data_IF_773130801961
#
_entry.id   IF_773130801961
#
_cell.length_a   1.000
_cell.length_b   1.000
_cell.length_c   1.000
_cell.angle_alpha   90.00
_cell.angle_beta   90.00
_cell.angle_gamma   90.00
#
_symmetry.space_group_name_H-M   'P 1'
#
loop_
_entity.id
_entity.type
_entity.pdbx_description
1 polymer ?
#
# COMPACT_ATOMS: atom_id res chain seq x y z
N UNK A 1 -26.03 -10.88 39.05
CA UNK A 1 -26.89 -10.39 37.84
C UNK A 1 -25.95 -9.47 37.30
N UNK A 2 -25.66 -10.08 35.65
CA UNK A 2 -25.33 -9.36 34.62
C UNK A 2 -25.97 -7.93 34.11
N UNK A 3 -25.57 -6.87 34.25
CA UNK A 3 -25.99 -5.29 33.66
C UNK A 3 -25.90 -5.24 32.24
N UNK A 4 -26.89 -5.93 31.48
CA UNK A 4 -26.81 -5.38 30.09
C UNK A 4 -26.15 -3.74 29.85
N UNK A 5 -25.39 -3.46 28.76
CA UNK A 5 -24.96 -2.22 28.66
C UNK A 5 -26.26 -1.84 27.45
N UNK A 6 -26.44 -0.41 27.75
CA UNK A 6 -27.78 -0.21 26.98
C UNK A 6 -27.52 0.39 25.33
N UNK A 7 -26.19 0.75 25.13
CA UNK A 7 -25.91 1.30 24.21
C UNK A 7 -25.09 0.88 23.53
N UNK A 8 -24.84 -0.29 22.29
CA UNK A 8 -23.61 -0.70 21.56
C UNK A 8 -24.16 -0.60 20.04
N UNK A 9 -23.44 0.93 19.73
CA UNK A 9 -23.85 1.31 18.65
C UNK A 9 -22.52 0.36 17.37
N UNK A 10 -22.94 -0.93 17.07
CA UNK A 10 -22.56 -1.73 16.87
C UNK A 10 -22.22 -0.91 14.60
N UNK A 11 -21.91 -0.23 14.35
CA UNK A 11 -21.16 0.02 12.90
C UNK A 11 -21.02 -1.16 11.88
N UNK A 12 -21.75 -1.77 11.07
CA UNK A 12 -21.21 -2.47 10.00
C UNK A 12 -20.54 -2.09 9.01
N UNK A 13 -18.89 -1.95 9.14
CA UNK A 13 -18.28 -1.16 8.45
C UNK A 13 -18.44 -2.10 7.01
N UNK A 14 -19.56 -1.54 6.13
CA UNK A 14 -19.67 -2.45 5.03
C UNK A 14 -18.93 -1.88 3.91
N UNK A 15 -17.48 -2.23 3.45
CA UNK A 15 -16.36 -1.64 2.54
C UNK A 15 -17.10 -2.28 1.22
N UNK A 16 -17.70 -0.99 0.80
CA UNK A 16 -18.10 -1.40 -0.86
C UNK A 16 -17.45 -1.63 -1.95
N UNK A 17 -17.47 -2.74 -2.16
CA UNK A 17 -16.47 -3.37 -3.29
C UNK A 17 -16.36 -2.87 -4.72
N UNK A 18 -17.24 -1.13 -4.87
CA UNK A 18 -16.32 -0.40 -5.84
C UNK A 18 -15.19 -0.35 -6.37
N UNK A 19 -14.70 -1.32 -7.04
CA UNK A 19 -13.39 -1.27 -7.89
C UNK A 19 -12.74 -0.08 -8.12
N UNK A 20 -12.43 0.78 -7.51
CA UNK A 20 -11.66 1.86 -6.97
C UNK A 20 -10.27 1.37 -8.01
N UNK A 21 -10.52 1.86 -9.35
CA UNK A 21 -9.24 1.93 -10.23
C UNK A 21 -8.71 3.05 -9.75
N UNK A 22 -7.11 2.96 -9.02
CA UNK A 22 -6.93 3.77 -8.75
C UNK A 22 -5.65 4.04 -9.57
N UNK A 23 -6.41 5.22 -10.90
CA UNK A 23 -5.39 6.07 -11.69
C UNK A 23 -4.03 6.64 -11.16
N UNK A 24 -2.92 5.57 -11.02
CA UNK A 24 -1.72 5.92 -10.01
C UNK A 24 -0.78 6.99 -11.32
N UNK A 25 -0.51 8.04 -11.20
CA UNK A 25 0.66 8.55 -11.99
C UNK A 25 2.13 8.16 -11.61
N UNK A 26 2.02 6.89 -10.65
CA UNK A 26 2.95 6.18 -10.19
C UNK A 26 3.22 4.84 -11.67
N UNK A 27 3.72 5.83 -12.68
CA UNK A 27 3.67 4.51 -14.28
C UNK A 27 4.93 3.65 -13.16
N UNK A 28 4.32 2.49 -13.37
CA UNK A 28 4.65 1.01 -12.38
C UNK A 28 6.15 1.06 -11.98
N UNK A 29 5.89 1.90 -11.03
CA UNK A 29 7.48 2.09 -10.01
C UNK A 29 7.91 0.73 -9.98
N UNK A 30 9.42 0.57 -10.31
CA UNK A 30 9.95 -0.76 -10.83
C UNK A 30 11.47 -0.30 -9.60
N UNK A 31 12.38 -1.29 -9.66
CA UNK A 31 13.28 -1.44 -8.10
C UNK A 31 14.05 -1.10 -9.35
N UNK A 32 15.25 -0.02 -9.58
CA UNK A 32 16.28 0.41 -9.93
C UNK A 32 17.31 -0.45 -10.38
N UNK A 33 17.74 -1.78 -9.27
CA UNK A 33 18.38 -2.57 -9.16
C UNK A 33 17.82 -4.06 -9.90
N UNK A 34 16.93 -4.33 -9.71
CA UNK A 34 16.34 -5.83 -10.76
C UNK A 34 15.51 -5.68 -11.34
N UNK A 35 14.68 -4.00 -11.78
CA UNK A 35 13.44 -3.86 -12.72
C UNK A 35 12.14 -4.55 -12.26
N UNK A 36 12.25 -5.58 -11.26
CA UNK A 36 10.51 -5.80 -10.37
C UNK A 36 10.32 -4.87 -9.92
N UNK A 37 9.08 -4.73 -9.85
CA UNK A 37 7.89 -3.50 -9.75
C UNK A 37 6.64 -3.77 -8.60
N UNK A 38 5.98 -3.11 -8.36
CA UNK A 38 4.51 -3.68 -8.23
C UNK A 38 3.54 -4.58 -8.85
N UNK A 39 3.33 -4.86 -10.27
CA UNK A 39 2.84 -6.12 -11.24
C UNK A 39 3.34 -7.77 -10.48
N UNK A 40 4.51 -7.50 -10.13
CA UNK A 40 5.47 -8.63 -9.91
C UNK A 40 5.17 -8.92 -9.02
N UNK A 41 4.19 -8.49 -7.78
CA UNK A 41 4.09 -8.48 -6.22
C UNK A 41 5.00 -8.00 -5.10
N UNK A 42 6.15 -7.13 -5.70
CA UNK A 42 7.04 -6.42 -5.11
C UNK A 42 6.76 -4.75 -4.08
N UNK A 43 6.87 -5.05 -2.92
CA UNK A 43 6.67 -3.19 -2.86
C UNK A 43 8.09 -3.06 -3.03
N UNK A 44 7.84 -1.46 -3.53
CA UNK A 44 9.28 -0.62 -3.92
C UNK A 44 8.77 0.43 -3.12
N UNK A 45 10.20 1.15 -2.60
CA UNK A 45 10.39 2.20 -1.74
C UNK A 45 11.60 2.90 -2.42
N UNK A 46 10.97 4.48 -2.40
CA UNK A 46 11.66 5.64 -2.85
C UNK A 46 12.65 5.94 -2.05
N UNK A 47 13.70 6.54 -2.50
CA UNK A 47 14.71 6.65 -1.49
C UNK A 47 15.64 7.91 -2.69
N UNK A 48 15.65 9.32 -1.41
CA UNK A 48 16.59 9.89 -2.67
C UNK A 48 18.01 9.90 -2.36
N UNK A 49 19.00 9.36 -3.18
CA UNK A 49 20.26 9.17 -3.29
C UNK A 49 20.72 10.56 -4.14
N UNK A 50 22.03 11.14 -3.76
CA UNK A 50 22.09 12.29 -4.28
C UNK A 50 21.64 13.07 -5.10
N UNK A 51 20.28 13.33 -4.36
CA UNK A 51 19.19 14.31 -4.74
C UNK A 51 18.56 13.58 -5.90
N UNK A 52 18.50 12.81 -6.49
CA UNK A 52 17.66 11.82 -7.29
C UNK A 52 16.98 11.24 -6.74
N UNK A 53 15.44 10.58 -7.07
CA UNK A 53 14.55 9.89 -6.48
C UNK A 53 14.81 8.13 -7.17
N UNK A 54 15.32 7.20 -6.11
CA UNK A 54 15.53 5.75 -7.00
C UNK A 54 14.40 5.02 -6.09
N UNK A 55 14.15 4.08 -6.69
CA UNK A 55 13.12 2.57 -6.13
C UNK A 55 14.02 1.76 -5.89
N UNK A 56 13.86 1.04 -4.53
CA UNK A 56 14.48 0.03 -4.59
C UNK A 56 13.15 -1.11 -3.94
N UNK A 57 13.54 -2.51 -3.84
CA UNK A 57 12.56 -3.18 -3.49
C UNK A 57 12.37 -3.74 -2.47
N UNK A 58 11.95 -4.43 -1.61
CA UNK A 58 12.00 -5.17 0.18
C UNK A 58 13.40 -5.97 -0.03
N UNK A 59 14.00 -6.26 -1.30
CA UNK A 59 15.21 -7.13 -1.11
C UNK A 59 16.59 -6.15 -0.97
N UNK A 60 16.50 -5.30 -1.96
CA UNK A 60 17.83 -4.26 -2.48
C UNK A 60 17.50 -2.98 -1.53
N UNK A 61 16.56 -3.32 -0.87
CA UNK A 61 16.60 -1.72 0.22
C UNK A 61 17.66 -1.89 1.55
N UNK A 62 18.20 -2.65 1.32
CA UNK A 62 19.22 -2.79 2.78
C UNK A 62 20.71 -2.98 2.02
#
# INVERSE_FOLDING_TARGET
>A
MATKPKNALIQDIVFSNKKFTMNSSANMAKCDVCGKGLEDGFSVTAKSVMKETMFFCEVHLN
#
